data_IF_659007034433
#
_entry.id   IF_659007034433
#
_cell.length_a   1.000
_cell.length_b   1.000
_cell.length_c   1.000
_cell.angle_alpha   90.00
_cell.angle_beta   90.00
_cell.angle_gamma   90.00
#
_symmetry.space_group_name_H-M   'P 1'
#
loop_
_entity.id
_entity.type
_entity.pdbx_description
1 polymer ?
#
# COMPACT_ATOMS: atom_id res chain seq x y z
N UNK A 1 67.82 -19.66 19.53
CA UNK A 1 66.72 -18.55 19.31
C UNK A 1 66.53 -18.06 18.10
N UNK A 2 67.56 -18.35 17.51
CA UNK A 2 67.72 -18.16 15.55
C UNK A 2 66.97 -19.08 14.73
N UNK A 3 66.49 -20.15 15.06
CA UNK A 3 65.57 -21.31 14.31
C UNK A 3 64.10 -21.26 14.47
N UNK A 4 64.08 -20.65 15.40
CA UNK A 4 62.39 -20.46 16.24
C UNK A 4 62.18 -19.08 15.84
N UNK A 5 62.78 -17.94 15.32
CA UNK A 5 62.07 -16.41 14.78
C UNK A 5 61.70 -17.41 13.62
N UNK A 6 62.31 -17.93 12.85
CA UNK A 6 61.91 -18.46 11.21
C UNK A 6 60.60 -18.82 11.13
N UNK A 7 60.14 -20.01 12.39
CA UNK A 7 59.15 -20.43 12.59
C UNK A 7 58.18 -19.59 12.89
N UNK A 8 57.95 -18.78 13.52
CA UNK A 8 57.12 -17.64 13.72
C UNK A 8 56.84 -16.58 12.71
N UNK A 9 57.99 -16.23 11.89
CA UNK A 9 57.93 -15.70 10.64
C UNK A 9 57.29 -16.45 9.46
N UNK A 10 57.08 -17.77 9.48
CA UNK A 10 56.55 -18.28 8.34
C UNK A 10 55.26 -19.19 9.12
N UNK A 11 55.06 -18.81 10.59
CA UNK A 11 53.10 -18.91 10.75
C UNK A 11 52.80 -17.11 10.57
N UNK A 12 53.67 -16.60 10.23
CA UNK A 12 52.49 -15.27 10.03
C UNK A 12 52.60 -15.08 8.10
N UNK A 13 53.70 -15.84 7.41
CA UNK A 13 53.31 -15.96 6.25
C UNK A 13 52.32 -16.87 5.52
N UNK A 14 51.94 -17.81 6.27
CA UNK A 14 51.12 -18.61 6.62
C UNK A 14 49.50 -18.26 6.90
N UNK A 15 48.86 -17.10 7.35
CA UNK A 15 48.39 -16.73 8.11
C UNK A 15 47.65 -15.89 6.71
N UNK A 16 48.38 -15.43 5.74
CA UNK A 16 48.54 -14.75 4.80
C UNK A 16 47.63 -15.34 3.86
N UNK A 17 46.04 -15.91 3.81
CA UNK A 17 44.63 -15.84 3.35
C UNK A 17 44.93 -14.90 2.14
N UNK A 18 45.67 -14.51 1.36
CA UNK A 18 45.18 -14.09 -0.34
C UNK A 18 44.08 -14.45 -0.63
N UNK A 19 42.51 -13.91 0.03
CA UNK A 19 41.68 -14.12 -0.59
C UNK A 19 41.63 -14.35 -2.39
N UNK A 20 41.94 -14.98 -2.55
CA UNK A 20 42.24 -14.94 -3.89
C UNK A 20 41.42 -15.09 -4.94
N UNK A 21 41.81 -13.57 -5.44
CA UNK A 21 41.13 -12.98 -6.26
C UNK A 21 39.58 -13.30 -6.86
N UNK A 22 38.67 -13.33 -5.24
CA UNK A 22 37.41 -13.60 -5.62
C UNK A 22 36.36 -13.18 -6.81
N UNK A 23 36.65 -13.55 -8.26
CA UNK A 23 35.65 -12.84 -9.45
C UNK A 23 34.85 -13.26 -9.43
N UNK A 24 33.63 -12.59 -9.01
CA UNK A 24 31.96 -12.81 -9.18
C UNK A 24 31.63 -13.81 -10.12
N UNK A 25 31.43 -14.86 -10.25
CA UNK A 25 31.10 -15.58 -11.34
C UNK A 25 29.22 -15.06 -11.67
N UNK A 26 28.81 -15.01 -10.77
CA UNK A 26 27.40 -15.54 -11.19
C UNK A 26 26.64 -14.26 -9.67
N UNK A 27 25.31 -13.57 -9.81
CA UNK A 27 24.63 -12.94 -9.17
C UNK A 27 23.89 -13.79 -8.30
N UNK A 28 23.96 -14.43 -7.12
CA UNK A 28 22.81 -14.66 -6.25
C UNK A 28 22.32 -14.07 -5.13
N UNK A 29 21.03 -13.91 -4.93
CA UNK A 29 20.63 -13.05 -3.98
C UNK A 29 19.55 -13.17 -3.15
N UNK A 30 19.20 -15.07 -3.64
CA UNK A 30 18.54 -15.99 -3.07
C UNK A 30 18.14 -15.96 -1.38
N UNK A 31 16.94 -15.53 -0.78
CA UNK A 31 16.96 -15.69 0.32
C UNK A 31 17.32 -14.72 1.11
N UNK A 32 17.51 -13.21 0.57
CA UNK A 32 17.89 -12.27 1.14
C UNK A 32 16.87 -11.34 0.83
N UNK A 33 16.82 -10.31 2.31
CA UNK A 33 15.14 -10.16 2.03
C UNK A 33 15.45 -8.58 1.23
N UNK A 34 14.72 -7.87 0.42
CA UNK A 34 14.88 -6.51 -0.04
C UNK A 34 14.15 -5.75 1.07
N UNK A 35 15.08 -4.51 1.31
CA UNK A 35 14.66 -2.78 1.41
C UNK A 35 15.07 -1.79 1.06
N UNK A 36 14.23 -0.93 1.37
CA UNK A 36 14.46 0.74 1.08
C UNK A 36 15.19 1.83 1.85
N UNK A 37 15.82 2.81 1.16
CA UNK A 37 16.96 3.11 2.24
C UNK A 37 15.97 4.64 2.48
N UNK A 38 14.51 4.40 1.73
CA UNK A 38 13.20 4.98 2.53
C UNK A 38 12.01 4.68 1.89
N UNK A 39 11.50 4.15 3.20
CA UNK A 39 10.36 3.73 2.43
C UNK A 39 9.12 4.24 2.25
N UNK A 40 9.04 5.55 2.21
CA UNK A 40 7.93 6.68 2.28
C UNK A 40 8.00 7.19 0.12
N UNK A 41 9.26 6.58 0.06
CA UNK A 41 9.62 7.59 -1.39
C UNK A 41 10.33 6.20 -2.34
N UNK A 42 10.35 4.88 -1.91
CA UNK A 42 10.85 3.66 -2.80
C UNK A 42 11.88 3.66 -3.81
N UNK A 43 12.46 4.86 -3.89
CA UNK A 43 13.29 5.11 -5.01
C UNK A 43 14.56 4.41 -4.87
N UNK A 44 15.13 3.65 -3.95
CA UNK A 44 16.16 2.82 -3.71
C UNK A 44 15.62 1.59 -3.20
N UNK A 45 15.58 0.72 -3.91
CA UNK A 45 14.97 -0.73 -3.13
C UNK A 45 16.87 -1.39 -3.21
N UNK A 46 16.81 -2.08 -2.36
CA UNK A 46 18.15 -3.32 -2.53
C UNK A 46 18.18 -4.50 -1.95
N UNK A 47 19.15 -5.58 -1.87
CA UNK A 47 19.46 -6.51 -1.15
C UNK A 47 20.95 -6.61 -0.85
N UNK A 48 21.11 -6.79 0.08
CA UNK A 48 22.64 -6.92 0.82
C UNK A 48 22.85 -8.66 1.59
N UNK A 49 24.29 -8.64 0.97
CA UNK A 49 25.29 -9.30 1.40
C UNK A 49 26.42 -8.59 2.22
N UNK A 50 26.97 -9.88 3.34
CA UNK A 50 28.63 -9.66 3.56
C UNK A 50 29.08 -8.42 2.95
N UNK A 51 29.67 -8.77 1.46
CA UNK A 51 30.49 -8.20 0.74
C UNK A 51 29.68 -7.75 -0.62
N UNK A 52 28.51 -8.13 -1.35
CA UNK A 52 27.69 -7.45 -1.92
C UNK A 52 26.19 -7.03 -1.91
N UNK A 53 25.77 -5.88 -3.15
CA UNK A 53 24.90 -5.35 -2.87
C UNK A 53 24.44 -5.19 -4.41
N UNK A 54 22.91 -5.49 -4.32
CA UNK A 54 21.63 -5.80 -5.50
C UNK A 54 20.63 -4.32 -5.27
N UNK A 55 21.14 -3.12 -6.26
CA UNK A 55 20.45 -2.46 -6.20
C UNK A 55 19.21 -1.78 -7.57
N UNK A 56 18.17 -1.55 -7.16
CA UNK A 56 17.13 -1.34 -8.01
C UNK A 56 16.73 0.37 -7.67
N UNK A 57 16.88 1.09 -8.52
CA UNK A 57 16.57 2.47 -8.44
C UNK A 57 15.20 2.54 -9.35
N UNK A 58 14.31 3.47 -8.90
CA UNK A 58 12.95 3.32 -9.65
C UNK A 58 13.11 4.84 -9.30
N UNK A 59 11.88 5.75 -9.98
CA UNK A 59 11.57 7.22 -9.59
C UNK A 59 9.93 7.09 -8.54
N UNK A 60 10.49 8.15 -7.80
CA UNK A 60 9.34 8.26 -6.88
C UNK A 60 8.08 8.15 -6.94
N UNK A 61 7.54 9.20 -8.09
CA UNK A 61 6.09 8.52 -8.93
C UNK A 61 6.19 7.62 -9.80
N UNK A 62 5.20 6.62 -9.92
CA UNK A 62 4.72 5.41 -10.53
C UNK A 62 6.10 4.34 -10.75
N UNK A 63 7.00 4.51 -9.31
CA UNK A 63 8.07 3.48 -9.73
C UNK A 63 7.69 1.91 -8.85
N UNK A 64 7.11 2.29 -7.59
CA UNK A 64 6.19 1.30 -6.83
C UNK A 64 5.35 2.00 -6.82
N UNK A 65 4.01 1.53 -7.36
CA UNK A 65 3.09 1.55 -6.98
C UNK A 65 1.81 0.43 -6.37
N UNK A 66 1.00 1.05 -5.30
CA UNK A 66 0.12 0.35 -4.18
C UNK A 66 -1.23 0.35 -5.19
N UNK A 67 -1.28 -0.43 -6.26
CA UNK A 67 -2.11 -1.10 -7.05
C UNK A 67 -2.17 -2.51 -7.61
N UNK A 68 -2.89 -3.77 -7.42
CA UNK A 68 -2.61 -4.77 -7.43
C UNK A 68 -2.99 -4.92 -9.34
N UNK A 69 -1.55 -4.63 -9.58
CA UNK A 69 -1.48 -5.07 -11.51
C UNK A 69 -0.17 -5.68 -11.81
N UNK A 70 0.16 -5.51 -13.21
CA UNK A 70 1.59 -5.75 -13.32
C UNK A 70 2.03 -4.27 -13.88
N UNK A 71 3.33 -4.22 -13.55
CA UNK A 71 3.77 -2.82 -13.82
C UNK A 71 5.37 -3.24 -14.84
N UNK A 72 5.21 -2.65 -15.86
CA UNK A 72 6.47 -3.26 -16.81
C UNK A 72 7.16 -1.42 -17.08
N UNK A 73 8.51 -1.84 -16.55
CA UNK A 73 9.41 -0.74 -17.15
C UNK A 73 10.68 -1.27 -17.92
N UNK A 74 11.29 -0.32 -18.69
CA UNK A 74 12.81 -0.81 -19.67
C UNK A 74 13.41 0.12 -18.89
N UNK A 75 14.82 -1.03 -18.72
CA UNK A 75 15.90 -0.62 -17.84
C UNK A 75 16.60 0.67 -18.83
N UNK A 76 16.50 1.69 -18.25
CA UNK A 76 16.96 3.20 -19.04
C UNK A 76 18.51 3.44 -18.65
N UNK A 77 18.85 3.02 -17.56
CA UNK A 77 20.00 3.23 -16.84
C UNK A 77 19.96 4.68 -16.09
N UNK A 78 18.73 5.56 -16.00
CA UNK A 78 18.72 6.66 -15.96
C UNK A 78 17.54 6.67 -14.72
N UNK A 79 16.04 6.28 -14.80
CA UNK A 79 15.19 6.42 -14.21
C UNK A 79 15.35 5.38 -13.06
N UNK A 80 15.21 4.22 -14.23
CA UNK A 80 14.98 2.56 -13.92
C UNK A 80 16.44 2.20 -14.05
N UNK A 81 16.82 1.72 -12.53
CA UNK A 81 18.53 1.16 -12.78
C UNK A 81 18.80 0.01 -11.86
N UNK A 82 19.58 -0.96 -12.27
CA UNK A 82 19.80 -2.40 -11.55
C UNK A 82 21.32 -2.08 -11.46
N UNK A 83 21.79 -2.01 -10.39
CA UNK A 83 23.06 -2.22 -10.56
C UNK A 83 23.73 -3.30 -8.86
N UNK A 84 24.72 -3.80 -9.98
CA UNK A 84 25.05 -4.97 -8.87
C UNK A 84 26.55 -4.69 -8.39
N UNK A 85 27.50 -4.57 -7.27
CA UNK A 85 27.99 -4.27 -6.38
C UNK A 85 28.81 -5.30 -5.87
N UNK A 86 30.09 -5.92 -5.85
CA UNK A 86 31.30 -6.82 -4.61
C UNK A 86 31.96 -5.27 -3.90
N UNK A 87 32.41 -5.43 -3.08
CA UNK A 87 33.54 -4.81 -1.67
C UNK A 87 34.05 -5.87 -1.48
N UNK A 88 35.57 -4.84 -1.29
CA UNK A 88 36.89 -5.29 -0.36
C UNK A 88 36.28 -5.49 1.26
N UNK A 89 35.09 -5.67 1.44
CA UNK A 89 34.90 -5.92 2.82
C UNK A 89 33.27 -5.27 2.99
N UNK A 90 33.21 -5.60 4.81
CA UNK A 90 31.42 -5.94 4.78
C UNK A 90 30.82 -4.32 4.55
N UNK A 91 29.72 -4.28 3.44
CA UNK A 91 28.94 -3.83 3.14
C UNK A 91 27.87 -3.33 4.09
N UNK A 92 27.21 -2.78 4.43
CA UNK A 92 25.89 -1.92 5.67
C UNK A 92 25.20 -1.03 5.11
N UNK A 93 23.92 -1.17 5.30
CA UNK A 93 23.04 -0.17 4.55
C UNK A 93 23.71 1.70 4.90
N UNK A 94 24.19 1.77 5.72
CA UNK A 94 24.95 3.06 5.97
C UNK A 94 25.92 3.50 4.11
N UNK A 95 26.12 2.69 4.02
CA UNK A 95 27.15 2.46 2.14
C UNK A 95 26.34 3.00 1.04
N UNK A 96 24.93 2.44 1.76
CA UNK A 96 24.69 2.98 0.42
C UNK A 96 23.42 3.88 0.15
N UNK A 97 23.10 3.81 1.69
CA UNK A 97 21.55 4.79 2.01
C UNK A 97 22.23 6.51 3.23
N UNK A 98 23.50 6.28 2.76
CA UNK A 98 23.75 7.12 3.79
C UNK A 98 23.98 8.97 3.10
N UNK A 99 23.28 9.76 3.37
CA UNK A 99 23.32 11.09 3.18
C UNK A 99 24.72 11.69 2.70
N UNK A 100 25.66 10.94 3.09
CA UNK A 100 27.44 10.72 2.43
C UNK A 100 27.49 10.03 3.05
N UNK A 101 27.92 8.78 1.72
CA UNK A 101 28.26 7.51 2.28
C UNK A 101 29.36 7.08 2.58
N UNK A 102 30.07 6.53 3.42
CA UNK A 102 31.07 6.78 4.01
C UNK A 102 32.05 5.81 2.45
N UNK A 103 33.47 6.58 2.40
CA UNK A 103 34.23 5.84 1.46
C UNK A 103 34.89 4.29 1.34
N UNK A 104 34.55 3.95 2.89
CA UNK A 104 34.74 2.49 3.22
C UNK A 104 33.85 1.30 3.23
N UNK A 105 33.68 0.37 2.70
CA UNK A 105 34.52 -0.75 2.12
C UNK A 105 34.13 -0.29 0.69
N UNK A 106 36.03 -0.31 -0.44
CA UNK A 106 35.55 0.17 -1.55
C UNK A 106 34.86 -0.86 -2.35
N UNK A 107 34.13 -0.43 -3.43
CA UNK A 107 33.42 -1.17 -4.34
C UNK A 107 34.96 -1.94 -5.78
N UNK A 108 35.24 -3.35 -5.14
CA UNK A 108 35.98 -3.94 -6.01
C UNK A 108 35.25 -4.58 -7.68
N UNK A 109 33.50 -4.82 -7.54
CA UNK A 109 33.52 -5.03 -8.87
C UNK A 109 31.98 -4.57 -9.05
N UNK A 110 31.54 -3.83 -10.21
CA UNK A 110 29.87 -3.21 -10.25
C UNK A 110 29.80 -3.64 -11.79
N UNK A 111 28.63 -4.31 -11.71
CA UNK A 111 28.00 -4.44 -12.66
C UNK A 111 27.08 -3.79 -13.26
N UNK A 112 26.31 -3.28 -14.47
CA UNK A 112 25.01 -2.21 -14.51
C UNK A 112 24.23 -3.07 -15.56
N UNK A 113 22.94 -2.99 -15.00
CA UNK A 113 21.44 -3.43 -16.06
C UNK A 113 21.85 -2.36 -17.04
N UNK A 114 22.41 -2.86 -18.55
CA UNK A 114 22.08 -2.24 -19.39
C UNK A 114 20.91 -2.26 -20.44
N UNK A 115 20.30 -3.14 -20.44
CA UNK A 115 18.62 -3.31 -21.13
C UNK A 115 18.20 -4.41 -20.19
N UNK A 116 16.92 -4.70 -20.53
CA UNK A 116 16.10 -5.79 -20.05
C UNK A 116 14.62 -4.67 -19.86
N UNK A 117 13.83 -5.20 -19.16
CA UNK A 117 12.33 -5.31 -18.54
C UNK A 117 12.58 -5.26 -16.88
N UNK A 118 12.04 -4.68 -16.15
CA UNK A 118 11.76 -5.11 -14.64
C UNK A 118 10.26 -5.06 -14.83
N UNK A 119 9.68 -6.12 -14.05
CA UNK A 119 8.37 -6.50 -14.39
C UNK A 119 8.09 -6.45 -12.64
N UNK A 120 7.07 -5.83 -11.95
CA UNK A 120 6.48 -5.83 -10.47
C UNK A 120 5.06 -6.08 -11.00
N UNK A 121 5.51 -7.33 -10.11
CA UNK A 121 3.60 -8.17 -9.67
C UNK A 121 3.20 -7.40 -8.61
N UNK A 122 2.27 -6.70 -8.95
CA UNK A 122 1.71 -5.93 -7.19
C UNK A 122 0.70 -6.87 -6.81
N UNK A 123 0.48 -7.72 -4.90
CA UNK A 123 -0.49 -8.07 -4.87
C UNK A 123 -1.22 -7.13 -3.17
N UNK A 124 -2.19 -7.12 -3.30
CA UNK A 124 -2.87 -6.46 -2.00
C UNK A 124 -2.69 -7.21 -0.55
N UNK A 125 -2.32 -6.89 0.17
CA UNK A 125 -1.86 -7.44 1.67
C UNK A 125 -3.65 -6.81 2.27
N UNK A 126 -4.29 -8.30 2.84
CA UNK A 126 -5.23 -7.53 3.70
C UNK A 126 -5.11 -7.97 5.34
N UNK A 127 -5.67 -7.69 5.75
CA UNK A 127 -5.87 -7.75 7.58
C UNK A 127 -6.56 -8.82 7.52
N UNK A 128 -6.61 -9.84 8.33
CA UNK A 128 -7.16 -10.98 8.98
C UNK A 128 -9.25 -10.43 8.97
N UNK A 129 -9.81 -11.40 7.95
CA UNK A 129 -11.70 -10.46 8.78
C UNK A 129 -11.66 -11.00 10.33
N UNK A 130 -12.34 -9.90 10.44
CA UNK A 130 -12.95 -9.70 12.05
C UNK A 130 -14.02 -10.64 11.93
N UNK A 131 -14.48 -10.55 13.08
CA UNK A 131 -16.15 -11.14 13.60
C UNK A 131 -17.15 -11.02 12.38
N UNK A 132 -17.35 -9.91 11.67
CA UNK A 132 -18.02 -9.35 10.93
C UNK A 132 -18.22 -9.36 9.22
N UNK A 133 -16.47 -10.55 9.29
CA UNK A 133 -15.89 -10.89 7.69
C UNK A 133 -15.69 -9.47 7.22
N UNK A 134 -15.49 -8.17 8.03
CA UNK A 134 -14.68 -7.16 7.15
C UNK A 134 -13.14 -7.04 7.57
N UNK A 135 -12.37 -6.74 6.25
CA UNK A 135 -10.83 -6.44 6.30
C UNK A 135 -10.38 -4.76 6.27
N UNK A 136 -9.26 -4.73 6.26
CA UNK A 136 -8.83 -3.62 5.74
C UNK A 136 -7.58 -4.10 5.20
N UNK A 137 -7.12 -2.78 4.19
CA UNK A 137 -5.80 -3.50 3.63
C UNK A 137 -4.86 -2.91 4.54
N UNK A 138 -3.58 -3.40 4.55
CA UNK A 138 -2.16 -3.41 5.46
C UNK A 138 -1.12 -2.89 4.61
N UNK A 139 -1.03 -3.45 3.79
CA UNK A 139 0.15 -3.48 2.67
C UNK A 139 0.02 -4.18 1.00
N UNK A 140 1.15 -3.73 0.73
CA UNK A 140 1.10 -4.49 -0.77
C UNK A 140 2.48 -5.43 -0.85
N UNK A 141 2.53 -6.41 -1.33
CA UNK A 141 3.56 -7.35 -1.90
C UNK A 141 3.95 -7.00 -3.26
N UNK A 142 5.10 -6.68 -3.72
CA UNK A 142 5.51 -6.54 -5.00
C UNK A 142 6.83 -7.11 -5.07
N UNK A 143 6.46 -8.42 -6.31
CA UNK A 143 7.23 -9.25 -6.38
C UNK A 143 7.97 -8.78 -7.85
N UNK A 144 9.23 -8.70 -7.72
CA UNK A 144 10.17 -8.09 -8.95
C UNK A 144 11.11 -8.78 -9.49
N UNK A 145 10.80 -9.11 -10.86
CA UNK A 145 11.85 -9.84 -11.68
C UNK A 145 12.11 -9.11 -12.70
N UNK A 146 13.68 -9.16 -12.89
CA UNK A 146 14.11 -8.57 -14.10
C UNK A 146 13.99 -9.65 -15.52
N UNK A 147 13.29 -9.28 -16.34
CA UNK A 147 13.61 -10.03 -17.78
C UNK A 147 14.73 -9.90 -18.84
N UNK A 148 15.10 -10.61 -19.48
CA UNK A 148 15.96 -9.86 -20.53
C UNK A 148 17.06 -9.34 -20.13
N UNK A 149 17.27 -8.95 -18.65
CA UNK A 149 18.45 -8.44 -18.89
C UNK A 149 19.75 -8.78 -18.96
N UNK A 150 20.23 -7.52 -19.30
CA UNK A 150 21.86 -7.83 -19.82
C UNK A 150 22.84 -6.51 -18.71
N UNK A 151 23.90 -7.60 -17.79
CA UNK A 151 24.61 -7.24 -17.04
C UNK A 151 26.16 -6.68 -17.95
N UNK A 152 26.41 -5.54 -17.73
CA UNK A 152 28.24 -4.95 -17.67
C UNK A 152 28.41 -5.58 -17.03
N UNK A 153 29.48 -6.70 -17.29
CA UNK A 153 29.70 -7.53 -16.02
C UNK A 153 32.00 -7.21 -16.92
N UNK A 154 32.60 -7.09 -16.17
CA UNK A 154 34.12 -6.53 -16.68
C UNK A 154 34.67 -7.68 -18.17
N UNK A 155 34.23 -8.87 -17.95
CA UNK A 155 34.71 -10.33 -18.83
C UNK A 155 33.91 -10.35 -19.65
N UNK A 156 32.58 -9.52 -19.82
CA UNK A 156 31.78 -9.20 -21.14
C UNK A 156 30.45 -9.08 -20.83
N UNK A 157 29.42 -8.81 -21.09
CA UNK A 157 28.08 -8.72 -20.96
C UNK A 157 27.64 -10.12 -20.75
N UNK A 158 26.85 -10.18 -19.56
CA UNK A 158 26.04 -11.47 -19.04
C UNK A 158 24.59 -11.06 -19.56
N UNK A 159 23.67 -11.94 -20.61
CA UNK A 159 22.25 -12.12 -20.33
C UNK A 159 21.51 -12.80 -19.80
N UNK A 160 20.48 -12.52 -19.18
CA UNK A 160 19.90 -13.31 -18.13
C UNK A 160 18.59 -13.70 -18.54
N UNK A 161 17.77 -13.90 -19.18
CA UNK A 161 16.38 -14.37 -19.58
C UNK A 161 15.14 -14.20 -18.38
N UNK A 162 15.17 -14.57 -17.10
CA UNK A 162 14.93 -14.07 -16.43
C UNK A 162 15.55 -13.58 -15.02
N UNK A 163 15.39 -13.04 -13.86
CA UNK A 163 16.54 -12.98 -12.59
C UNK A 163 15.62 -12.23 -11.93
N UNK A 164 15.29 -13.40 -10.47
CA UNK A 164 14.60 -12.92 -9.86
C UNK A 164 14.98 -11.86 -8.61
N UNK A 165 14.71 -11.04 -8.72
CA UNK A 165 15.14 -9.60 -7.69
C UNK A 165 14.33 -10.18 -6.20
N UNK A 166 13.19 -10.60 -6.41
CA UNK A 166 12.44 -11.11 -5.04
C UNK A 166 11.28 -9.84 -4.62
N UNK A 167 10.71 -10.46 -3.59
CA UNK A 167 9.91 -9.88 -2.66
C UNK A 167 9.79 -8.55 -1.95
N UNK A 168 9.22 -7.37 -2.59
CA UNK A 168 8.95 -5.83 -1.32
C UNK A 168 8.09 -5.85 -1.05
N UNK A 169 7.86 -5.46 -0.06
CA UNK A 169 6.32 -4.99 1.26
C UNK A 169 6.32 -3.92 1.28
N UNK A 170 5.15 -3.21 0.90
CA UNK A 170 5.07 -1.42 1.17
C UNK A 170 3.91 -1.69 2.31
N UNK A 171 3.72 -0.83 3.38
CA UNK A 171 2.97 -0.62 4.11
C UNK A 171 2.05 0.32 3.99
N UNK A 172 0.62 0.09 4.72
CA UNK A 172 -0.39 1.02 4.62
C UNK A 172 -1.38 0.96 6.07
N UNK A 173 -1.33 2.35 6.42
CA UNK A 173 -2.04 2.52 7.58
C UNK A 173 -3.56 2.21 7.87
N UNK A 174 -3.91 1.30 7.69
CA UNK A 174 -5.62 0.60 7.57
C UNK A 174 -6.56 1.34 8.18
N UNK A 175 -7.44 1.23 7.02
CA UNK A 175 -8.29 2.64 6.96
C UNK A 175 -9.53 2.41 8.52
N UNK A 176 -9.25 3.44 8.92
CA UNK A 176 -10.33 3.65 10.40
C UNK A 176 -11.57 4.19 9.65
N UNK A 177 -12.71 3.47 10.79
CA UNK A 177 -13.66 3.62 10.21
C UNK A 177 -14.30 4.25 12.01
N UNK A 178 -13.95 4.62 12.57
CA UNK A 178 -14.28 5.53 13.68
C UNK A 178 -14.78 6.97 13.29
N UNK A 179 -16.00 6.86 13.39
CA UNK A 179 -16.67 8.48 13.22
C UNK A 179 -16.58 9.33 14.37
N UNK A 180 -16.82 10.69 14.24
CA UNK A 180 -16.40 11.77 15.28
C UNK A 180 -17.36 11.62 16.59
N UNK A 181 -18.96 11.37 16.08
CA UNK A 181 -20.08 11.18 16.74
C UNK A 181 -20.19 9.45 17.07
N UNK A 182 -19.09 8.41 16.78
CA UNK A 182 -19.26 7.32 17.54
C UNK A 182 -19.86 6.80 18.85
N UNK A 183 -20.04 7.75 19.77
CA UNK A 183 -20.71 7.70 21.40
C UNK A 183 -22.05 8.09 21.05
N UNK A 184 -22.24 9.26 20.23
CA UNK A 184 -23.89 9.33 19.87
C UNK A 184 -24.43 8.52 18.61
N UNK A 185 -23.74 7.63 18.22
CA UNK A 185 -24.15 7.10 16.89
C UNK A 185 -24.82 7.64 15.80
N UNK A 186 -24.95 9.01 15.89
CA UNK A 186 -25.78 9.64 14.96
C UNK A 186 -24.80 9.58 13.46
N UNK A 187 -25.66 9.77 12.64
CA UNK A 187 -24.99 10.21 10.75
C UNK A 187 -26.14 11.52 10.64
N UNK A 188 -26.04 12.03 9.38
CA UNK A 188 -26.43 13.31 9.18
C UNK A 188 -27.23 13.18 7.51
N UNK A 189 -28.28 13.80 7.31
CA UNK A 189 -28.17 13.79 6.26
C UNK A 189 -28.60 15.37 5.32
N UNK A 190 -28.56 15.64 4.21
CA UNK A 190 -29.03 17.35 4.01
C UNK A 190 -30.02 17.50 3.81
N UNK A 191 -30.31 18.59 3.80
CA UNK A 191 -31.65 19.46 3.49
C UNK A 191 -32.85 18.96 2.12
N UNK A 192 -31.96 18.19 1.21
CA UNK A 192 -32.60 17.69 0.51
C UNK A 192 -32.93 16.29 0.20
N UNK A 193 -32.42 15.68 1.40
CA UNK A 193 -32.70 14.31 1.55
C UNK A 193 -31.74 13.31 0.58
N UNK A 194 -30.80 13.87 -0.27
CA UNK A 194 -30.16 12.98 -1.34
C UNK A 194 -29.25 12.80 -0.80
N UNK A 195 -28.38 13.06 0.34
CA UNK A 195 -27.18 12.52 0.54
C UNK A 195 -27.13 12.21 2.24
N UNK A 196 -27.14 11.23 2.65
CA UNK A 196 -26.74 10.68 3.83
C UNK A 196 -25.17 10.87 4.19
N UNK A 197 -24.39 11.20 5.31
CA UNK A 197 -23.33 11.12 5.41
C UNK A 197 -23.27 10.75 6.96
N UNK A 198 -21.43 10.62 7.21
CA UNK A 198 -20.66 10.67 8.54
C UNK A 198 -19.39 10.56 8.60
N UNK A 199 -18.74 11.27 8.93
CA UNK A 199 -17.42 11.81 8.67
C UNK A 199 -16.58 12.06 10.26
N UNK A 200 -15.31 12.03 10.16
CA UNK A 200 -14.18 12.24 10.99
C UNK A 200 -13.40 13.30 10.77
N UNK A 201 -12.27 13.64 11.26
CA UNK A 201 -11.30 14.79 10.81
C UNK A 201 -10.50 13.71 9.71
N UNK A 202 -10.06 12.89 9.35
CA UNK A 202 -9.72 12.10 8.49
C UNK A 202 -10.57 11.64 7.22
N UNK A 203 -11.94 11.22 7.40
CA UNK A 203 -12.02 11.08 6.68
C UNK A 203 -13.89 11.00 6.23
N UNK A 204 -14.37 10.88 5.33
CA UNK A 204 -15.92 10.68 5.33
C UNK A 204 -16.51 9.67 4.42
N UNK A 205 -17.61 9.24 5.50
CA UNK A 205 -18.61 8.21 4.46
C UNK A 205 -19.76 8.47 3.71
N UNK A 206 -20.25 8.67 2.54
CA UNK A 206 -21.08 9.79 1.88
C UNK A 206 -21.91 8.49 1.12
N UNK A 207 -23.42 8.58 1.34
CA UNK A 207 -24.08 8.24 0.36
C UNK A 207 -25.08 9.29 -0.78
N UNK A 208 -24.58 9.58 -2.07
CA UNK A 208 -25.02 10.03 -2.39
C UNK A 208 -26.17 9.47 -3.62
N UNK A 209 -26.83 10.48 -3.76
CA UNK A 209 -28.31 10.23 -4.78
C UNK A 209 -28.81 8.89 -3.88
N UNK A 210 -29.23 9.47 -2.45
CA UNK A 210 -30.28 8.57 -1.52
C UNK A 210 -31.73 8.51 -2.17
N UNK A 211 -31.67 6.80 -1.72
CA UNK A 211 -33.71 6.50 -2.30
C UNK A 211 -34.04 6.96 -0.42
N UNK A 212 -34.88 7.91 -0.99
CA UNK A 212 -35.49 8.74 -0.05
C UNK A 212 -36.98 7.59 0.47
N UNK A 213 -37.25 6.80 0.42
CA UNK A 213 -38.27 5.58 0.58
C UNK A 213 -37.32 4.99 1.65
N UNK A 214 -36.09 4.69 1.99
CA UNK A 214 -35.51 4.30 3.03
C UNK A 214 -36.09 4.81 4.36
N UNK A 215 -36.35 6.30 4.21
CA UNK A 215 -36.49 6.92 5.63
C UNK A 215 -37.47 7.04 6.30
N UNK A 216 -38.84 6.39 5.26
CA UNK A 216 -40.37 6.55 5.76
C UNK A 216 -40.69 6.86 6.97
N UNK A 217 -41.42 7.31 8.14
CA UNK A 217 -41.13 7.83 9.19
C UNK A 217 -42.63 6.88 9.60
N UNK A 218 -42.40 5.42 9.68
CA UNK A 218 -43.12 4.37 9.80
C UNK A 218 -42.07 3.41 10.79
N UNK A 219 -42.35 2.90 11.56
CA UNK A 219 -41.91 1.66 12.43
C UNK A 219 -41.66 0.31 11.53
N UNK A 220 -40.34 0.01 11.06
CA UNK A 220 -40.06 -1.11 10.69
C UNK A 220 -40.77 -2.86 11.50
N UNK A 221 -40.79 -3.68 10.87
CA UNK A 221 -41.42 -4.89 11.97
C UNK A 221 -39.90 -5.10 12.30
N UNK A 222 -39.90 -6.39 13.61
CA UNK A 222 -38.52 -6.79 13.85
C UNK A 222 -37.90 -7.91 12.70
N UNK A 223 -36.40 -7.43 12.44
CA UNK A 223 -35.70 -7.95 11.77
C UNK A 223 -36.27 -7.97 10.17
N UNK A 224 -37.04 -6.72 9.43
CA UNK A 224 -37.52 -6.27 8.31
C UNK A 224 -37.21 -4.73 8.10
N UNK A 225 -35.60 -4.79 8.25
CA UNK A 225 -35.53 -3.62 7.93
C UNK A 225 -36.22 -3.50 5.82
N UNK A 226 -35.89 -2.15 5.94
CA UNK A 226 -35.98 -1.45 4.66
C UNK A 226 -35.13 -1.39 3.40
N UNK A 227 -34.84 -2.55 2.69
CA UNK A 227 -33.37 -2.38 1.63
C UNK A 227 -33.43 -1.63 1.01
N UNK A 228 -32.38 -0.84 0.56
CA UNK A 228 -31.89 -0.72 -0.92
C UNK A 228 -30.44 -0.62 -1.35
N UNK A 229 -30.21 -1.43 -2.89
CA UNK A 229 -29.14 -1.63 -3.21
C UNK A 229 -28.16 -0.42 -3.29
N UNK A 230 -26.63 -0.82 -3.05
CA UNK A 230 -25.97 0.02 -3.56
C UNK A 230 -25.34 0.41 -4.75
N UNK A 231 -25.65 1.07 -5.34
CA UNK A 231 -25.51 1.29 -7.21
C UNK A 231 -24.72 2.18 -7.78
N UNK A 232 -24.52 2.61 -8.59
CA UNK A 232 -23.93 3.73 -9.84
C UNK A 232 -24.49 4.84 -9.59
N UNK A 233 -25.90 4.99 -9.87
CA UNK A 233 -26.82 5.52 -9.90
C UNK A 233 -27.76 6.61 -8.83
N UNK A 234 -27.99 5.42 -7.85
CA UNK A 234 -29.07 5.78 -6.75
C UNK A 234 -28.01 5.29 -5.69
N UNK A 235 -27.98 5.45 -4.15
CA UNK A 235 -27.35 4.85 -3.59
C UNK A 235 -25.62 4.69 -3.70
N UNK A 236 -24.98 5.91 -4.03
CA UNK A 236 -23.43 5.70 -4.26
C UNK A 236 -22.96 6.49 -3.14
N UNK A 237 -22.29 5.02 -2.92
CA UNK A 237 -21.72 5.16 -1.66
C UNK A 237 -20.12 5.22 -1.83
N UNK A 238 -19.43 6.68 -1.25
CA UNK A 238 -18.34 6.71 -1.02
C UNK A 238 -17.38 6.89 0.13
N UNK A 239 -16.31 6.43 0.16
CA UNK A 239 -15.46 6.47 1.46
C UNK A 239 -14.10 7.45 0.90
N UNK A 240 -13.86 8.52 1.58
CA UNK A 240 -12.97 9.27 1.30
C UNK A 240 -11.58 10.02 2.01
N UNK A 241 -10.82 10.12 1.26
CA UNK A 241 -9.67 10.54 3.11
C UNK A 241 -9.08 12.10 2.13
N UNK A 242 -8.47 12.92 2.89
CA UNK A 242 -8.21 13.87 2.66
C UNK A 242 -6.42 14.15 2.99
N UNK A 243 -6.01 15.26 2.22
CA UNK A 243 -4.48 15.73 2.23
C UNK A 243 -4.34 16.53 3.65
N UNK A 244 -3.12 16.15 4.48
CA UNK A 244 -3.01 16.40 5.62
C UNK A 244 -2.27 18.44 5.17
N UNK A 245 -3.16 18.68 6.17
CA UNK A 245 -2.43 20.47 6.03
C UNK A 245 -3.43 21.11 5.06
N UNK A 246 -4.25 20.41 3.93
CA UNK A 246 -5.01 21.50 2.76
C UNK A 246 -6.56 21.62 3.76
N UNK A 247 -7.12 21.66 5.27
CA UNK A 247 -7.88 22.22 5.73
C UNK A 247 -8.43 21.40 7.04
N UNK A 248 -9.75 21.26 7.36
CA UNK A 248 -10.75 20.11 8.22
C UNK A 248 -12.01 20.19 7.34
N UNK A 249 -12.57 18.92 8.15
CA UNK A 249 -13.51 18.59 7.54
C UNK A 249 -14.50 18.97 8.39
N UNK A 250 -15.84 19.83 8.28
CA UNK A 250 -16.64 20.22 9.17
C UNK A 250 -18.02 20.07 8.75
N UNK A 251 -19.24 19.97 9.25
CA UNK A 251 -20.94 19.87 8.38
C UNK A 251 -20.54 21.44 7.86
N UNK A 252 -20.11 22.06 7.56
CA UNK A 252 -20.18 23.13 5.88
C UNK A 252 -19.26 22.68 5.33
N UNK A 253 -18.69 21.14 5.04
CA UNK A 253 -18.33 20.43 3.91
C UNK A 253 -19.17 19.73 3.21
N UNK A 254 -19.92 19.47 3.92
CA UNK A 254 -21.60 18.71 3.27
C UNK A 254 -22.68 19.86 2.56
N UNK A 255 -23.81 19.15 1.92
CA UNK A 255 -24.90 19.95 1.76
C UNK A 255 -24.58 20.89 0.54
N UNK A 256 -23.36 21.40 0.20
CA UNK A 256 -23.44 22.92 -0.45
C UNK A 256 -23.75 22.46 -1.60
N UNK A 257 -23.99 23.25 -2.67
CA UNK A 257 -24.50 23.14 -4.10
C UNK A 257 -23.55 23.21 -4.69
N UNK A 258 -22.47 23.25 -4.43
CA UNK A 258 -21.07 23.01 -4.99
C UNK A 258 -20.00 21.97 -4.30
N UNK A 259 -19.37 21.17 -4.19
CA UNK A 259 -18.33 20.30 -3.58
C UNK A 259 -17.18 21.53 -3.67
N UNK A 260 -17.02 22.02 -2.36
CA UNK A 260 -15.88 21.84 -1.48
C UNK A 260 -14.55 21.85 -2.26
N UNK A 261 -13.67 22.67 -2.71
CA UNK A 261 -12.39 22.22 -3.05
C UNK A 261 -11.21 22.07 -1.79
N UNK A 262 -11.52 22.47 -1.09
CA UNK A 262 -10.70 22.13 0.56
C UNK A 262 -11.76 21.87 1.88
N UNK A 263 -10.93 20.78 2.91
CA UNK A 263 -9.72 20.14 2.20
C UNK A 263 -9.64 18.72 0.94
N UNK A 264 -8.65 19.11 0.54
CA UNK A 264 -8.44 18.53 -0.84
C UNK A 264 -8.61 17.04 -0.93
N UNK A 265 -9.31 16.52 -1.45
CA UNK A 265 -9.81 15.02 -1.53
C UNK A 265 -8.35 14.18 -1.83
N UNK A 266 -7.60 12.91 -0.44
CA UNK A 266 -6.38 12.56 -1.50
C UNK A 266 -6.77 10.85 -1.91
N UNK A 267 -8.29 10.65 -1.54
CA UNK A 267 -8.24 9.00 -2.17
C UNK A 267 -10.27 9.27 -2.18
N UNK A 268 -10.29 8.38 -2.99
CA UNK A 268 -11.88 8.13 -3.10
C UNK A 268 -11.97 6.44 -3.45
N UNK A 269 -12.73 5.81 -2.01
CA UNK A 269 -13.25 4.64 -2.81
C UNK A 269 -14.71 4.91 -3.09
N UNK A 270 -15.07 3.42 -3.72
CA UNK A 270 -16.37 3.43 -4.13
C UNK A 270 -16.76 2.17 -3.66
N UNK A 271 -18.52 2.01 -3.05
CA UNK A 271 -19.18 1.21 -2.25
C UNK A 271 -19.64 0.60 -4.01
N UNK A 272 -19.31 -0.78 -3.98
CA UNK A 272 -19.81 -1.99 -4.83
C UNK A 272 -20.09 -3.07 -4.39
N UNK A 273 -20.86 -4.09 -4.84
CA UNK A 273 -20.89 -5.39 -4.79
C UNK A 273 -19.86 -5.98 -5.50
N UNK A 274 -19.10 -6.94 -4.71
CA UNK A 274 -17.77 -7.01 -5.08
C UNK A 274 -18.39 -8.67 -5.37
N UNK A 275 -19.22 -9.23 -4.65
CA UNK A 275 -19.70 -10.61 -4.80
C UNK A 275 -21.05 -10.74 -4.70
N UNK A 276 -20.96 -11.64 -5.86
CA UNK A 276 -22.10 -11.98 -6.31
C UNK A 276 -23.22 -12.87 -5.52
N UNK A 277 -22.87 -13.41 -4.72
CA UNK A 277 -23.72 -14.20 -3.56
C UNK A 277 -24.05 -13.15 -2.53
N UNK A 278 -23.50 -12.46 -2.39
CA UNK A 278 -23.71 -11.14 -1.14
C UNK A 278 -24.45 -9.79 -1.84
N UNK A 279 -25.21 -9.39 -0.94
CA UNK A 279 -25.69 -7.95 -1.90
C UNK A 279 -25.34 -7.06 -0.62
N UNK A 280 -24.72 -6.39 -1.47
CA UNK A 280 -24.22 -4.60 -0.95
C UNK A 280 -25.65 -4.42 -1.19
N UNK A 281 -25.97 -3.68 0.36
CA UNK A 281 -27.20 -2.92 0.57
C UNK A 281 -26.73 -2.15 1.49
N UNK A 282 -27.98 -1.10 1.46
CA UNK A 282 -28.21 -0.37 2.95
C UNK A 282 -29.25 -0.75 3.11
N UNK A 283 -29.43 -1.23 4.61
CA UNK A 283 -30.11 -1.35 5.65
C UNK A 283 -31.14 -0.59 6.66
N UNK A 284 -32.48 -0.30 6.99
CA UNK A 284 -33.10 1.06 7.41
C UNK A 284 -33.84 0.35 8.31
N UNK A 285 -33.49 0.62 9.65
CA UNK A 285 -34.36 0.10 10.56
C UNK A 285 -34.94 1.30 11.48
N UNK A 286 -36.57 1.70 11.37
CA UNK A 286 -37.01 2.86 12.01
C UNK A 286 -37.58 2.38 13.41
N UNK A 287 -37.41 3.33 14.56
CA UNK A 287 -37.92 3.46 15.38
C UNK A 287 -38.95 4.57 15.56
N UNK A 288 -39.92 4.25 16.76
CA UNK A 288 -40.83 5.48 17.28
C UNK A 288 -39.82 5.84 18.55
N UNK A 289 -39.79 7.02 18.68
CA UNK A 289 -39.16 7.49 20.03
C UNK A 289 -40.29 8.76 20.57
N UNK A 290 -40.94 8.74 21.23
CA UNK A 290 -42.24 10.30 21.14
C UNK A 290 -42.32 10.05 20.09
N UNK A 291 -42.84 11.77 19.58
CA UNK A 291 -43.02 12.38 18.73
C UNK A 291 -42.33 12.05 17.74
N UNK A 292 -40.79 11.69 17.38
CA UNK A 292 -39.82 11.60 16.57
C UNK A 292 -39.25 9.78 16.05
N UNK A 293 -39.10 9.60 15.07
CA UNK A 293 -38.85 8.31 14.46
C UNK A 293 -37.23 8.64 14.49
N UNK A 294 -36.62 7.35 14.61
CA UNK A 294 -34.97 7.00 14.54
C UNK A 294 -34.72 6.08 13.92
N UNK A 295 -34.06 6.32 12.34
CA UNK A 295 -34.00 5.49 11.68
C UNK A 295 -32.36 5.38 11.76
N UNK A 296 -31.95 3.82 11.88
CA UNK A 296 -30.56 3.05 11.74
C UNK A 296 -30.12 2.96 10.75
N UNK A 297 -29.16 3.19 10.04
CA UNK A 297 -28.84 3.18 8.96
C UNK A 297 -27.68 2.61 8.96
N UNK A 298 -27.25 1.20 8.16
CA UNK A 298 -26.23 -0.17 8.26
C UNK A 298 -26.03 -0.07 6.71
N UNK A 299 -24.92 -0.58 6.59
CA UNK A 299 -24.41 -0.89 5.16
C UNK A 299 -24.00 -2.12 5.80
N UNK A 300 -24.70 -3.77 4.71
CA UNK A 300 -24.37 -4.67 4.77
C UNK A 300 -23.88 -5.26 3.41
N UNK A 301 -22.91 -5.69 3.48
CA UNK A 301 -22.03 -6.78 2.71
C UNK A 301 -20.78 -5.75 1.68
N UNK A 302 -20.84 -4.75 1.73
CA UNK A 302 -20.19 -3.27 1.14
C UNK A 302 -19.07 -3.42 1.14
N UNK A 303 -18.36 -3.81 -0.13
CA UNK A 303 -17.10 -3.58 -0.49
C UNK A 303 -16.73 -1.87 -1.14
N UNK A 304 -15.43 -2.05 -0.46
CA UNK A 304 -14.76 -0.25 -0.66
C UNK A 304 -13.72 -0.37 -2.20
N UNK A 305 -13.85 0.27 -3.07
CA UNK A 305 -13.05 -0.41 -3.98
C UNK A 305 -12.18 1.23 -4.42
N UNK A 306 -10.89 0.81 -4.90
CA UNK A 306 -10.06 2.02 -5.43
C UNK A 306 -9.32 1.46 -6.41
N UNK A 307 -8.94 1.96 -7.80
CA UNK A 307 -8.61 0.70 -9.08
C UNK A 307 -8.75 -0.44 -8.61
N UNK A 308 -7.71 -1.56 -8.63
CA UNK A 308 -7.81 -3.12 -8.17
C UNK A 308 -7.36 -3.21 -6.78
N UNK A 309 -7.52 -2.48 -5.73
CA UNK A 309 -7.71 -2.48 -4.42
C UNK A 309 -9.30 -2.51 -4.28
N UNK A 310 -8.91 -3.51 -3.23
CA UNK A 310 -10.57 -3.10 -2.30
C UNK A 310 -10.45 -3.85 -0.46
N UNK A 311 -11.69 -3.67 0.08
CA UNK A 311 -11.50 -3.79 0.87
C UNK A 311 -13.03 -3.92 1.51
N UNK A 312 -13.53 -4.87 2.47
CA UNK A 312 -14.82 -5.41 3.10
C UNK A 312 -15.47 -4.54 4.30
N UNK A 313 -16.20 -3.94 4.08
CA UNK A 313 -17.23 -3.29 5.45
C UNK A 313 -17.27 -3.99 6.40
N UNK A 314 -17.73 -5.41 5.78
CA UNK A 314 -18.38 -6.53 6.63
C UNK A 314 -19.82 -6.70 6.67
N UNK A 315 -20.69 -7.88 6.90
CA UNK A 315 -21.85 -8.17 7.18
C UNK A 315 -22.51 -6.94 7.48
N UNK A 316 -22.20 -6.03 8.41
CA UNK A 316 -22.91 -5.07 8.56
C UNK A 316 -22.46 -3.99 9.56
N UNK A 317 -21.85 -3.40 8.96
CA UNK A 317 -21.35 -1.60 9.27
C UNK A 317 -22.34 -0.56 9.50
N UNK A 318 -22.07 -0.29 10.72
CA UNK A 318 -23.06 1.28 11.04
C UNK A 318 -22.43 2.46 10.66
N UNK A 319 -23.36 3.06 9.81
CA UNK A 319 -23.13 4.24 9.25
C UNK A 319 -23.82 5.26 10.57
N UNK A 320 -24.91 5.03 11.20
CA UNK A 320 -25.34 6.08 12.18
C UNK A 320 -26.54 6.19 12.33
N UNK A 321 -27.11 6.98 13.07
CA UNK A 321 -28.88 7.35 13.14
C UNK A 321 -29.18 8.40 12.49
N UNK A 322 -30.06 8.64 12.29
CA UNK A 322 -30.96 9.44 11.69
C UNK A 322 -32.47 10.00 12.65
N UNK A 323 -32.67 10.66 13.12
CA UNK A 323 -33.68 11.45 13.98
C UNK A 323 -34.57 12.67 13.00
N UNK A 324 -35.94 12.18 12.55
CA UNK A 324 -36.77 12.94 11.82
C UNK A 324 -38.15 13.20 12.43
#
# INVERSE_FOLDING_TARGET
>A
MKKYASLVLLAFLLNGCDDGDLTVDTIDFDNVTAASCDPTTNTLIYKLKTQESLLLQLPQANGIVNDPNVYIYDIDNNQYRVVYRAYDGKVETTNICGAIPPRTPNVTEEWLGKTGKIVITTTQIATDPDVNGATRINGYNHNIVFQNITFAKPAGDQVEAEFPFGDYKTTVTPANLTFQNAASGEAFICPDNLTVYNYNTSFTLTIENFDQSLLDNVVTPPGKPRTGAIGATTNKLFYRTFLSGTGSISAGYFCQKTTPSLPAVNETWVGENTNADLKAEIQVTTEQSGPNFIHTIVLANVSLVKGNSKFRLGTSFLLGKITK
#
